data_IF_080462001618
#
_entry.id   IF_080462001618
#
_cell.length_a   1.000
_cell.length_b   1.000
_cell.length_c   1.000
_cell.angle_alpha   90.00
_cell.angle_beta   90.00
_cell.angle_gamma   90.00
#
_symmetry.space_group_name_H-M   'P 1'
#
loop_
_entity.id
_entity.type
_entity.pdbx_description
1 polymer ?
#
# COMPACT_ATOMS: atom_id res chain seq x y z
N UNK A 1 0.37 8.05 -7.61
CA UNK A 1 -1.17 8.07 -6.93
C UNK A 1 -2.07 7.46 -7.88
N UNK A 2 -2.42 6.40 -7.06
CA UNK A 2 -4.11 6.19 -7.83
C UNK A 2 -5.36 6.22 -7.40
N UNK A 3 -6.18 6.82 -8.14
CA UNK A 3 -8.10 7.44 -7.80
C UNK A 3 -8.81 6.40 -9.14
N UNK A 4 -8.50 4.90 -8.81
CA UNK A 4 -9.45 4.20 -9.47
C UNK A 4 -9.66 3.21 -7.91
N UNK A 5 -11.20 3.38 -8.14
CA UNK A 5 -12.50 2.23 -7.02
C UNK A 5 -12.21 0.95 -6.95
N UNK A 6 -11.47 0.55 -8.44
CA UNK A 6 -11.64 -1.27 -8.64
C UNK A 6 -10.08 -1.50 -7.57
N UNK A 7 -8.86 -0.87 -8.13
CA UNK A 7 -8.12 -1.02 -7.46
C UNK A 7 -8.20 -0.83 -5.82
N UNK A 8 -9.06 -0.13 -5.36
CA UNK A 8 -9.42 0.19 -3.59
C UNK A 8 -10.07 -0.98 -3.39
N UNK A 9 -10.96 -0.92 -3.94
CA UNK A 9 -11.67 -2.61 -3.48
C UNK A 9 -10.89 -3.42 -3.54
N UNK A 10 -10.13 -4.22 -4.36
CA UNK A 10 -8.72 -5.01 -4.52
C UNK A 10 -8.20 -5.04 -3.70
N UNK A 11 -7.57 -4.22 -2.78
CA UNK A 11 -6.31 -4.12 -1.60
C UNK A 11 -7.30 -3.55 -0.18
N UNK A 12 -8.69 -3.55 -0.27
CA UNK A 12 -9.59 -2.95 0.93
C UNK A 12 -9.47 -3.77 2.21
N UNK A 13 -9.00 -3.25 3.57
CA UNK A 13 -8.76 -4.14 4.25
C UNK A 13 -9.88 -3.54 5.24
N UNK A 14 -10.63 -4.80 6.01
CA UNK A 14 -11.27 -4.10 6.80
C UNK A 14 -11.44 -3.55 8.18
N UNK A 15 -10.43 -3.48 8.67
CA UNK A 15 -9.71 -2.48 9.47
C UNK A 15 -10.09 -0.99 9.01
N UNK A 16 -9.54 -0.56 7.58
CA UNK A 16 -9.76 0.84 6.86
C UNK A 16 -11.41 1.33 7.12
N UNK A 17 -12.72 0.69 7.36
CA UNK A 17 -13.63 1.01 7.63
C UNK A 17 -13.91 1.90 8.73
N UNK A 18 -12.75 1.52 9.76
CA UNK A 18 -13.19 2.29 11.03
C UNK A 18 -12.45 3.71 10.87
N UNK A 19 -11.89 4.10 9.33
CA UNK A 19 -11.56 5.29 9.23
C UNK A 19 -11.99 6.43 7.94
N UNK A 20 -12.13 5.24 7.20
CA UNK A 20 -13.32 5.33 5.78
C UNK A 20 -14.48 5.11 6.42
N UNK A 21 -15.49 5.72 6.18
CA UNK A 21 -16.95 5.31 6.88
C UNK A 21 -17.79 4.63 5.98
N UNK A 22 -17.31 5.56 4.13
CA UNK A 22 -17.98 5.55 2.92
C UNK A 22 -17.07 4.33 2.17
N UNK A 23 -16.03 3.94 2.59
CA UNK A 23 -14.98 2.95 1.85
C UNK A 23 -14.31 3.13 0.94
N UNK A 24 -14.83 2.87 -0.31
CA UNK A 24 -13.76 3.22 -1.16
C UNK A 24 -14.36 3.98 -1.89
N UNK A 25 -15.64 4.25 -1.60
CA UNK A 25 -17.00 5.63 -2.19
C UNK A 25 -15.55 7.20 -1.51
N UNK A 26 -15.10 7.04 -0.19
CA UNK A 26 -14.86 8.22 0.38
C UNK A 26 -14.34 9.42 -0.55
N UNK A 27 -14.63 10.62 -0.57
CA UNK A 27 -14.30 11.52 -1.22
C UNK A 27 -12.81 11.89 -0.83
N UNK A 28 -12.20 12.25 -1.93
CA UNK A 28 -10.69 12.77 -1.90
C UNK A 28 -9.34 11.46 -1.63
N UNK A 29 -10.24 10.10 -1.28
CA UNK A 29 -9.39 8.84 -1.00
C UNK A 29 -8.53 8.65 -2.12
N UNK A 30 -7.40 8.02 -1.90
CA UNK A 30 -6.49 7.85 -2.36
C UNK A 30 -5.00 6.39 -2.01
N UNK A 31 -5.23 6.15 -3.12
CA UNK A 31 -3.69 5.09 -2.80
C UNK A 31 -2.44 5.38 -3.24
N UNK A 32 -1.47 5.31 -2.22
CA UNK A 32 -0.27 5.73 -2.28
C UNK A 32 0.14 3.83 -3.08
N UNK A 33 1.27 4.02 -4.33
CA UNK A 33 1.47 2.59 -5.14
C UNK A 33 3.04 2.49 -5.22
N UNK A 34 3.56 2.02 -4.35
CA UNK A 34 5.28 2.02 -4.24
C UNK A 34 5.77 0.64 -4.83
N UNK A 35 6.84 1.28 -5.85
CA UNK A 35 7.33 0.54 -6.99
C UNK A 35 8.98 1.06 -6.87
N UNK A 36 9.51 -0.59 -5.75
CA UNK A 36 10.74 -0.22 -5.00
C UNK A 36 11.45 -0.40 -6.05
N UNK A 37 12.98 -0.03 -6.01
CA UNK A 37 14.34 -0.26 -7.17
C UNK A 37 15.06 -1.09 -6.61
N UNK A 38 15.60 -1.34 -5.15
CA UNK A 38 16.27 -1.50 -4.05
C UNK A 38 15.68 -1.83 -3.07
N UNK A 39 16.23 -3.00 -1.99
CA UNK A 39 16.13 -3.52 -0.94
C UNK A 39 17.07 -3.68 -0.33
N UNK A 40 17.18 -2.61 1.04
CA UNK A 40 18.21 -3.07 1.98
C UNK A 40 18.08 -4.01 2.67
N UNK A 41 18.11 -5.08 2.98
CA UNK A 41 17.60 -5.93 4.44
C UNK A 41 19.00 -6.60 5.77
N UNK A 42 17.95 -6.53 6.70
CA UNK A 42 19.01 -7.07 7.72
C UNK A 42 18.16 -8.15 8.51
N UNK A 43 18.34 -9.63 8.16
CA UNK A 43 18.12 -10.79 8.84
C UNK A 43 18.89 -11.28 9.87
N UNK A 44 18.92 -11.22 11.41
CA UNK A 44 19.54 -11.54 12.38
C UNK A 44 20.72 -10.42 12.09
N UNK A 45 21.92 -11.27 11.84
CA UNK A 45 23.48 -11.17 11.86
C UNK A 45 24.07 -10.72 10.28
N UNK A 46 22.79 -11.33 9.17
CA UNK A 46 23.29 -11.10 7.79
C UNK A 46 22.60 -9.94 6.97
N UNK A 47 22.95 -9.21 5.82
CA UNK A 47 22.76 -7.83 5.62
C UNK A 47 23.19 -8.27 4.28
N UNK A 48 22.62 -7.70 3.62
CA UNK A 48 22.84 -7.57 2.31
C UNK A 48 22.25 -6.17 1.79
N UNK A 49 22.09 -6.27 0.09
CA UNK A 49 21.47 -5.40 -1.05
C UNK A 49 21.02 -6.55 -2.18
N UNK A 50 19.78 -6.02 -2.22
CA UNK A 50 18.94 -6.77 -3.87
C UNK A 50 18.32 -5.78 -5.03
N UNK A 51 18.85 -5.62 -6.35
CA UNK A 51 18.33 -4.55 -7.17
C UNK A 51 17.59 -5.43 -7.50
N UNK A 52 15.87 -4.57 -7.91
CA UNK A 52 15.07 -5.13 -8.39
C UNK A 52 14.51 -4.78 -9.79
#
# INVERSE_FOLDING_TARGET
MIRDKAQFAAHWYKALDRWFEQGVDTPGLVMIRVNSKRIHYWDGMDSGEVVL
#
